data_IF_131126490178
#
_entry.id   IF_131126490178
#
_cell.length_a   1.000
_cell.length_b   1.000
_cell.length_c   1.000
_cell.angle_alpha   90.00
_cell.angle_beta   90.00
_cell.angle_gamma   90.00
#
_symmetry.space_group_name_H-M   'P 1'
#
loop_
_entity.id
_entity.type
_entity.pdbx_description
1 polymer ?
#
# COMPACT_ATOMS: atom_id res chain seq x y z
N UNK A 1 -10.73 -35.90 -22.18
CA UNK A 1 -12.00 -35.60 -20.87
C UNK A 1 -12.11 -33.95 -21.45
N UNK A 2 -13.14 -33.54 -22.59
CA UNK A 2 -13.68 -32.12 -22.81
C UNK A 2 -14.67 -31.96 -21.73
N UNK A 3 -14.07 -30.87 -20.74
CA UNK A 3 -15.19 -29.87 -20.05
C UNK A 3 -16.30 -29.28 -21.14
N UNK A 4 -17.22 -29.70 -21.07
CA UNK A 4 -18.53 -29.18 -21.78
C UNK A 4 -18.99 -28.25 -20.92
N UNK A 5 -18.15 -27.06 -21.41
CA UNK A 5 -18.89 -25.30 -20.71
C UNK A 5 -20.44 -25.28 -20.91
N UNK A 6 -21.18 -25.33 -20.00
CA UNK A 6 -22.28 -25.40 -20.24
C UNK A 6 -22.36 -24.05 -21.20
N UNK A 7 -23.65 -23.79 -22.12
CA UNK A 7 -24.49 -23.11 -22.46
C UNK A 7 -24.74 -22.08 -21.81
N UNK A 8 -24.46 -20.85 -20.70
CA UNK A 8 -24.88 -20.36 -20.21
C UNK A 8 -25.66 -18.88 -21.20
N UNK A 9 -26.89 -18.79 -22.16
CA UNK A 9 -27.75 -17.45 -22.66
C UNK A 9 -27.47 -16.78 -20.80
N UNK A 10 -26.54 -15.65 -20.76
CA UNK A 10 -26.41 -14.92 -19.92
C UNK A 10 -27.77 -13.40 -20.73
N UNK A 11 -29.07 -14.29 -20.46
CA UNK A 11 -30.11 -13.64 -20.99
C UNK A 11 -30.69 -12.75 -19.81
N UNK A 12 -30.46 -12.88 -18.43
CA UNK A 12 -30.60 -11.70 -17.63
C UNK A 12 -29.65 -10.58 -17.35
N UNK A 13 -30.25 -9.61 -18.12
CA UNK A 13 -28.99 -7.96 -16.88
C UNK A 13 -28.95 -8.45 -15.44
N UNK A 14 -27.60 -8.64 -15.14
CA UNK A 14 -27.81 -8.69 -13.82
C UNK A 14 -28.24 -7.23 -13.50
N UNK A 15 -29.33 -6.90 -12.34
CA UNK A 15 -29.44 -5.63 -11.97
C UNK A 15 -28.65 -4.72 -11.61
N UNK A 16 -28.99 -3.58 -12.42
CA UNK A 16 -28.01 -2.58 -11.60
C UNK A 16 -27.84 -2.27 -10.33
N UNK A 17 -26.68 -2.02 -9.78
CA UNK A 17 -26.60 -1.82 -8.41
C UNK A 17 -27.25 -0.09 -8.68
N UNK A 18 -27.88 0.00 -7.40
CA UNK A 18 -28.65 1.54 -7.58
C UNK A 18 -26.98 2.38 -6.56
N UNK A 19 -26.26 1.46 -6.27
CA UNK A 19 -25.56 2.07 -5.39
C UNK A 19 -24.08 2.81 -6.78
N UNK A 20 -24.39 4.22 -6.51
CA UNK A 20 -23.08 4.84 -7.41
C UNK A 20 -21.91 4.31 -6.78
N UNK A 21 -20.89 4.08 -7.98
CA UNK A 21 -19.33 4.03 -8.02
C UNK A 21 -18.62 5.68 -7.28
N UNK A 22 -18.14 5.72 -6.15
CA UNK A 22 -17.22 6.33 -5.52
C UNK A 22 -15.81 6.46 -6.47
N UNK A 23 -15.41 7.58 -6.76
CA UNK A 23 -13.91 7.75 -7.65
C UNK A 23 -12.96 8.43 -6.80
N UNK A 24 -11.57 7.56 -6.67
CA UNK A 24 -10.18 8.24 -6.21
C UNK A 24 -9.16 8.33 -6.92
N UNK A 25 -9.21 9.54 -7.45
CA UNK A 25 -7.84 10.03 -8.67
C UNK A 25 -6.81 9.75 -8.12
N UNK A 26 -5.77 8.71 -8.77
CA UNK A 26 -4.75 8.32 -7.89
C UNK A 26 -3.42 9.00 -9.09
N UNK A 27 -2.28 9.34 -8.70
CA UNK A 27 -1.14 9.67 -9.20
C UNK A 27 0.44 9.40 -8.19
N UNK A 28 1.41 8.32 -9.17
CA UNK A 28 2.16 7.95 -8.49
C UNK A 28 3.51 9.34 -8.66
N UNK A 29 3.95 9.36 -7.62
CA UNK A 29 4.86 10.44 -6.95
C UNK A 29 6.39 9.83 -6.98
N UNK A 30 5.98 8.05 -6.27
CA UNK A 30 7.65 7.74 -6.22
C UNK A 30 8.02 6.49 -6.85
N UNK A 31 8.81 6.19 -7.22
CA UNK A 31 8.69 5.01 -8.20
C UNK A 31 8.00 3.21 -7.42
N UNK A 32 7.51 3.10 -8.41
CA UNK A 32 6.59 1.88 -7.73
C UNK A 32 8.14 0.51 -7.81
N UNK A 33 7.86 0.13 -6.61
CA UNK A 33 8.38 -1.24 -6.80
C UNK A 33 8.26 -2.75 -6.53
N UNK A 34 8.88 -3.45 -7.68
CA UNK A 34 8.06 -4.70 -8.04
C UNK A 34 6.62 -4.48 -8.67
N UNK A 35 5.83 -5.56 -8.55
CA UNK A 35 4.41 -5.70 -8.64
C UNK A 35 4.58 -6.73 -10.21
N UNK A 36 5.20 -6.85 -10.83
CA UNK A 36 5.42 -7.74 -12.03
C UNK A 36 5.44 -9.79 -11.41
N UNK A 37 4.60 -10.31 -13.05
CA UNK A 37 4.84 -11.60 -13.00
C UNK A 37 5.98 -12.03 -12.76
N UNK A 38 7.12 -11.53 -13.67
CA UNK A 38 8.30 -11.76 -13.66
C UNK A 38 8.91 -10.83 -12.58
N UNK A 39 9.96 -12.00 -11.95
CA UNK A 39 10.64 -11.54 -10.98
C UNK A 39 11.77 -10.73 -11.85
N UNK A 40 11.59 -8.51 -10.89
CA UNK A 40 12.77 -7.72 -10.80
C UNK A 40 11.86 -7.15 -12.88
N UNK A 41 11.00 -7.84 -12.76
CA UNK A 41 10.18 -6.42 -13.74
C UNK A 41 8.87 -5.77 -13.21
N UNK A 42 8.70 -4.71 -13.53
CA UNK A 42 7.12 -3.96 -13.63
C UNK A 42 6.40 -4.29 -14.41
N UNK A 43 4.84 -4.71 -14.02
CA UNK A 43 4.11 -5.14 -14.71
C UNK A 43 3.25 -4.13 -15.44
N UNK A 44 3.24 -3.86 -16.81
CA UNK A 44 3.36 -2.55 -18.32
C UNK A 44 1.65 -2.82 -18.04
N UNK A 45 0.97 -3.96 -18.13
CA UNK A 45 -1.06 -4.43 -18.33
C UNK A 45 -1.03 -3.94 -17.01
N UNK A 46 -0.74 -4.57 -16.21
CA UNK A 46 -1.82 -4.37 -14.27
C UNK A 46 -0.85 -3.81 -13.49
N UNK A 47 -0.14 -2.50 -13.91
CA UNK A 47 0.47 -1.84 -12.60
C UNK A 47 -0.17 -1.83 -11.42
N UNK A 48 -1.06 -1.36 -11.52
CA UNK A 48 -1.78 -1.73 -10.58
C UNK A 48 -2.35 -2.40 -10.02
N UNK A 49 -2.73 -3.54 -9.39
CA UNK A 49 -3.98 -4.78 -8.99
C UNK A 49 -4.90 -4.05 -7.96
N UNK A 50 -5.97 -4.64 -8.31
CA UNK A 50 -7.08 -4.79 -7.50
C UNK A 50 -6.72 -5.67 -5.67
N UNK A 51 -5.99 -6.38 -5.99
CA UNK A 51 -6.01 -7.83 -4.97
C UNK A 51 -4.67 -6.94 -4.35
N UNK A 52 -3.77 -6.00 -4.73
CA UNK A 52 -2.74 -5.21 -4.24
C UNK A 52 -3.16 -4.27 -3.45
N UNK A 53 -4.41 -3.72 -3.73
CA UNK A 53 -4.96 -2.54 -3.66
C UNK A 53 -5.83 -2.72 -1.51
N UNK A 54 -6.86 -4.04 -2.32
CA UNK A 54 -6.74 -4.62 -1.08
C UNK A 54 -6.66 -5.36 -0.21
N UNK A 55 -5.19 -5.83 -0.47
CA UNK A 55 -4.80 -6.60 0.55
C UNK A 55 -4.00 -4.78 1.24
N UNK A 56 -3.17 -3.41 0.82
CA UNK A 56 -3.04 -2.51 1.43
C UNK A 56 -4.35 -2.05 2.93
N UNK A 57 -5.68 -2.46 1.90
CA UNK A 57 -6.77 -1.80 2.70
C UNK A 57 -7.09 -2.39 3.75
N UNK A 58 -7.02 -4.18 3.91
CA UNK A 58 -7.06 -4.81 4.94
C UNK A 58 -5.84 -4.46 5.79
N UNK A 59 -5.04 -4.06 5.74
CA UNK A 59 -3.73 -3.53 6.55
C UNK A 59 -4.16 -2.21 7.24
N UNK A 60 -4.16 -1.45 6.66
CA UNK A 60 -4.68 -0.11 7.21
C UNK A 60 -5.86 -0.38 8.60
N UNK A 61 -7.04 -1.26 7.69
CA UNK A 61 -8.40 -1.27 8.53
C UNK A 61 -7.79 -2.15 9.53
N UNK A 62 -7.19 -3.27 9.83
CA UNK A 62 -6.71 -3.38 11.02
C UNK A 62 -5.98 -2.70 11.84
N UNK A 63 -5.17 -1.99 11.55
CA UNK A 63 -4.51 -1.17 12.30
C UNK A 63 -5.38 -0.13 13.05
N UNK A 64 -6.56 0.48 12.17
CA UNK A 64 -7.84 1.35 12.75
C UNK A 64 -8.50 0.27 13.52
N UNK A 65 -8.98 -0.95 13.42
CA UNK A 65 -9.66 -1.63 14.26
C UNK A 65 -8.95 -1.75 15.34
N UNK A 66 -7.99 -1.79 15.28
CA UNK A 66 -7.19 -2.11 17.32
C UNK A 66 -6.70 -0.44 17.97
N UNK A 67 -6.81 0.36 16.98
CA UNK A 67 -6.07 1.41 17.52
C UNK A 67 -7.52 2.72 17.44
N UNK A 68 -8.58 2.36 17.12
CA UNK A 68 -9.85 3.66 17.18
C UNK A 68 -10.63 2.81 17.44
N UNK A 69 -11.13 1.66 17.35
CA UNK A 69 -12.34 0.86 17.44
C UNK A 69 -12.08 -0.35 18.34
N UNK A 70 -11.09 0.18 19.43
CA UNK A 70 -11.12 -1.15 20.02
C UNK A 70 -11.39 -2.62 19.88
N UNK A 71 -10.93 -3.29 18.65
CA UNK A 71 -11.24 -4.41 18.13
C UNK A 71 -9.67 -5.67 18.08
N UNK A 72 -10.13 -6.42 18.54
CA UNK A 72 -8.59 -7.82 18.68
C UNK A 72 -9.31 -8.77 18.75
N UNK A 73 -8.42 -10.18 18.71
CA UNK A 73 -8.49 -10.97 18.76
C UNK A 73 -9.66 -11.75 17.81
N UNK A 74 -10.33 -12.39 18.28
CA UNK A 74 -11.55 -13.06 17.31
C UNK A 74 -12.36 -11.83 17.37
N UNK A 75 -12.87 -11.06 17.61
CA UNK A 75 -13.71 -10.05 17.07
C UNK A 75 -13.28 -9.43 15.95
N UNK A 76 -11.84 -8.75 15.73
CA UNK A 76 -11.23 -8.20 15.12
C UNK A 76 -11.26 -9.33 13.44
N UNK A 77 -11.36 -10.72 13.61
CA UNK A 77 -10.86 -11.74 12.56
C UNK A 77 -12.75 -11.80 12.19
N UNK A 78 -13.48 -11.71 13.03
CA UNK A 78 -14.97 -12.04 12.47
C UNK A 78 -15.51 -10.81 11.41
N UNK A 79 -15.16 -9.46 12.16
CA UNK A 79 -15.67 -8.25 11.79
C UNK A 79 -14.50 -7.63 10.23
N UNK A 80 -13.04 -8.19 10.55
CA UNK A 80 -12.36 -7.79 9.18
C UNK A 80 -13.10 -9.52 7.61
N UNK A 81 -13.61 -10.00 8.30
CA UNK A 81 -14.29 -11.67 7.60
C UNK A 81 -15.57 -11.24 7.17
N UNK A 82 -16.25 -10.23 7.89
CA UNK A 82 -17.62 -9.84 7.16
C UNK A 82 -17.25 -8.60 6.31
N UNK A 83 -16.48 -7.72 6.53
CA UNK A 83 -16.15 -6.58 5.65
C UNK A 83 -15.69 -6.80 4.46
N UNK A 84 -14.35 -7.71 4.55
CA UNK A 84 -13.39 -7.39 3.12
C UNK A 84 -13.51 -9.32 2.99
N UNK A 85 -14.41 -9.68 3.38
CA UNK A 85 -14.11 -11.23 2.76
C UNK A 85 -13.10 -12.17 3.69
N UNK A 86 -13.62 -13.65 3.64
CA UNK A 86 -12.90 -14.34 4.18
C UNK A 86 -13.09 -15.73 3.93
N UNK A 87 -12.06 -16.63 3.92
CA UNK A 87 -12.18 -17.82 3.33
C UNK A 87 -11.96 -18.81 4.33
N UNK A 88 -12.73 -20.04 4.51
CA UNK A 88 -12.42 -21.16 5.31
C UNK A 88 -14.07 -21.78 6.30
N UNK A 89 -13.98 -21.63 7.78
CA UNK A 89 -15.32 -22.08 7.99
C UNK A 89 -16.39 -21.06 8.67
N UNK A 90 -15.74 -19.82 8.87
CA UNK A 90 -16.34 -18.60 8.69
C UNK A 90 -16.11 -17.64 7.08
N UNK A 91 -16.64 -18.99 5.70
CA UNK A 91 -16.06 -17.94 4.79
C UNK A 91 -17.44 -16.76 4.36
N UNK A 92 -16.96 -15.38 3.94
CA UNK A 92 -18.36 -14.32 3.32
C UNK A 92 -17.60 -13.73 2.44
N UNK A 93 -18.35 -13.44 2.19
CA UNK A 93 -18.42 -12.51 0.30
C UNK A 93 -18.04 -11.48 1.11
N UNK A 94 -16.77 -10.51 0.22
CA UNK A 94 -16.88 -8.78 0.91
C UNK A 94 -17.79 -7.85 0.43
N UNK A 95 -17.60 -7.25 1.29
CA UNK A 95 -18.74 -6.27 1.21
C UNK A 95 -18.56 -5.20 0.47
N UNK A 96 -16.82 -5.23 0.46
CA UNK A 96 -16.26 -3.86 -0.65
C UNK A 96 -15.39 -4.24 -1.42
N UNK A 97 -16.67 -3.46 -2.95
CA UNK A 97 -16.15 -3.67 -3.92
C UNK A 97 -15.49 -2.64 -4.77
N UNK A 98 -14.42 -3.40 -5.74
CA UNK A 98 -12.47 -2.51 -5.79
C UNK A 98 -12.77 -2.80 -7.23
N UNK A 99 -12.82 -1.57 -8.37
CA UNK A 99 -12.01 -1.00 -9.41
C UNK A 99 -11.10 -0.50 -9.27
N UNK A 100 -10.22 -0.83 -10.72
CA UNK A 100 -8.76 -0.35 -10.76
C UNK A 100 -8.95 0.47 -12.55
N UNK A 101 -9.11 1.54 -13.02
CA UNK A 101 -9.12 1.50 -13.95
C UNK A 101 -7.75 2.37 -14.01
N UNK A 102 -6.81 2.01 -15.03
CA UNK A 102 -5.60 2.54 -15.30
C UNK A 102 -5.56 3.53 -16.39
N UNK A 103 -5.48 4.97 -16.45
CA UNK A 103 -5.91 6.09 -17.36
C UNK A 103 -4.27 6.27 -18.48
N UNK A 104 -3.13 5.76 -18.01
CA UNK A 104 -2.07 6.18 -18.98
C UNK A 104 -1.16 5.21 -18.71
N UNK A 105 -0.31 4.82 -19.85
CA UNK A 105 0.67 3.84 -20.05
C UNK A 105 1.90 4.05 -18.86
N UNK A 106 2.18 3.05 -18.21
CA UNK A 106 3.24 2.76 -17.26
C UNK A 106 4.59 2.70 -18.09
N UNK A 107 5.28 4.08 -17.17
CA UNK A 107 7.02 4.15 -17.95
C UNK A 107 7.37 3.15 -17.22
N UNK A 108 9.16 3.08 -17.29
CA UNK A 108 9.63 2.30 -16.85
C UNK A 108 11.00 3.29 -16.30
N UNK A 109 11.92 2.44 -15.16
CA UNK A 109 12.87 3.24 -15.10
C UNK A 109 13.78 2.27 -14.06
N UNK A 110 14.95 2.49 -14.06
CA UNK A 110 16.08 2.05 -12.97
C UNK A 110 16.77 2.79 -11.98
N UNK A 111 17.09 2.06 -11.00
CA UNK A 111 18.08 2.99 -9.82
C UNK A 111 18.59 4.06 -10.73
N UNK A 112 19.37 3.71 -11.27
CA UNK A 112 20.60 4.26 -12.13
C UNK A 112 19.94 6.19 -12.25
N UNK A 113 18.52 5.91 -12.45
CA UNK A 113 17.83 7.31 -12.83
C UNK A 113 17.31 7.85 -11.31
N UNK A 114 18.12 7.48 -10.68
CA UNK A 114 17.12 8.29 -9.49
C UNK A 114 18.76 8.52 -8.54
N UNK A 115 19.78 7.40 -8.09
CA UNK A 115 20.83 7.90 -7.62
C UNK A 115 22.41 7.18 -8.00
N UNK A 116 23.31 7.88 -7.62
CA UNK A 116 24.41 7.57 -8.06
C UNK A 116 25.03 6.08 -7.72
N UNK A 117 24.63 5.87 -6.17
CA UNK A 117 25.17 4.98 -6.02
C UNK A 117 24.51 4.81 -4.56
N UNK A 118 25.02 3.45 -3.94
CA UNK A 118 24.38 3.44 -2.53
C UNK A 118 24.31 4.32 -1.31
N UNK A 119 25.53 5.16 -1.18
CA UNK A 119 25.62 6.04 -0.63
C UNK A 119 24.46 7.10 -0.53
N UNK A 120 23.79 7.19 -1.50
CA UNK A 120 22.87 8.15 -1.84
C UNK A 120 21.67 8.04 -1.25
N UNK A 121 20.74 8.79 -0.31
CA UNK A 121 19.70 8.41 0.16
C UNK A 121 18.55 7.41 -0.73
N UNK A 122 18.06 7.57 -1.94
CA UNK A 122 17.69 6.95 -2.99
C UNK A 122 18.00 5.90 -3.33
N UNK A 123 19.76 5.90 -3.46
CA UNK A 123 20.23 4.39 -3.44
C UNK A 123 19.69 3.63 -2.36
N UNK A 124 19.80 3.68 -1.11
CA UNK A 124 19.36 3.16 0.09
C UNK A 124 18.04 2.75 0.09
N UNK A 125 16.96 3.38 -0.55
CA UNK A 125 15.12 3.36 -0.53
C UNK A 125 15.68 2.11 -1.68
N UNK A 126 16.87 2.12 -2.67
CA UNK A 126 15.94 1.37 -3.50
C UNK A 126 17.39 0.36 -3.90
N UNK A 127 17.94 -0.10 -2.49
CA UNK A 127 18.92 -1.21 -3.07
C UNK A 127 18.86 -2.68 -3.37
N UNK A 128 17.61 -2.62 -3.55
CA UNK A 128 17.41 -4.44 -3.99
C UNK A 128 17.02 -4.27 -5.45
N UNK A 129 17.13 -2.98 -6.14
CA UNK A 129 16.72 -3.12 -7.80
C UNK A 129 18.10 -2.56 -8.09
N UNK A 130 19.35 -2.84 -7.62
CA UNK A 130 20.59 -2.54 -8.40
C UNK A 130 20.94 -4.21 -9.02
N UNK A 131 21.82 -4.13 -9.43
CA UNK A 131 21.98 -5.04 -10.49
C UNK A 131 22.95 -5.94 -9.75
N UNK A 132 22.44 -7.16 -9.23
CA UNK A 132 23.42 -8.10 -8.70
C UNK A 132 24.75 -8.27 -9.26
N UNK A 133 25.42 -8.90 -7.67
CA UNK A 133 26.80 -9.63 -7.91
C UNK A 133 26.90 -11.20 -8.64
N UNK A 134 25.51 -11.37 -8.74
CA UNK A 134 25.39 -12.91 -9.56
C UNK A 134 24.75 -12.31 -10.84
N UNK A 135 24.98 -11.36 -11.25
CA UNK A 135 25.10 -11.11 -13.18
C UNK A 135 23.43 -10.74 -12.89
N UNK A 136 22.44 -10.73 -12.39
CA UNK A 136 21.27 -10.84 -12.59
C UNK A 136 21.15 -8.99 -13.21
N UNK A 137 20.14 -8.75 -13.77
CA UNK A 137 20.20 -7.09 -14.49
C UNK A 137 19.93 -6.03 -13.52
N UNK A 138 20.05 -5.24 -13.70
CA UNK A 138 19.21 -4.13 -12.80
C UNK A 138 17.35 -4.17 -13.06
N UNK A 139 16.89 -3.96 -11.58
CA UNK A 139 15.02 -4.43 -11.67
C UNK A 139 14.82 -2.99 -12.52
N UNK A 140 13.59 -3.42 -13.36
CA UNK A 140 12.76 -2.30 -13.58
C UNK A 140 11.80 -1.84 -12.80
N UNK A 141 11.67 -0.53 -12.50
CA UNK A 141 10.26 0.17 -12.39
C UNK A 141 9.75 0.71 -12.34
N UNK A 142 8.20 1.08 -11.88
CA UNK A 142 7.68 1.76 -12.55
C UNK A 142 8.11 3.19 -12.06
N UNK A 143 7.92 4.32 -14.01
CA UNK A 143 8.24 5.21 -13.30
C UNK A 143 7.21 6.39 -12.52
N UNK A 144 7.42 7.18 -12.27
CA UNK A 144 6.31 8.17 -11.37
C UNK A 144 5.64 9.04 -12.62
N UNK A 145 4.64 9.51 -12.20
CA UNK A 145 3.21 9.72 -13.33
C UNK A 145 2.56 8.82 -13.81
N UNK A 146 2.10 7.62 -13.37
CA UNK A 146 1.59 6.89 -13.74
C UNK A 146 0.19 7.07 -13.16
N UNK A 147 -1.26 7.44 -13.43
CA UNK A 147 -2.11 7.62 -13.20
C UNK A 147 -3.82 6.78 -13.44
N UNK A 148 -4.53 6.36 -12.16
CA UNK A 148 -5.50 5.79 -12.59
C UNK A 148 -6.74 5.98 -11.47
N UNK A 149 -7.62 5.24 -11.33
CA UNK A 149 -8.64 5.69 -10.56
C UNK A 149 -9.40 4.56 -9.69
N UNK A 150 -9.36 4.61 -8.69
CA UNK A 150 -9.55 3.46 -7.75
C UNK A 150 -11.45 3.69 -7.37
N UNK A 151 -12.15 2.68 -7.87
CA UNK A 151 -13.70 2.71 -7.96
C UNK A 151 -14.02 2.09 -7.03
N UNK A 152 -14.83 2.86 -5.94
CA UNK A 152 -15.12 1.94 -4.71
C UNK A 152 -16.73 1.86 -4.37
N UNK A 153 -17.66 1.08 -3.59
CA UNK A 153 -18.94 0.94 -3.04
C UNK A 153 -18.68 -0.17 -2.34
N UNK A 154 -20.08 -0.17 -1.57
CA UNK A 154 -20.22 -0.95 -0.71
C UNK A 154 -21.63 -2.10 -1.47
N UNK A 155 -21.25 -3.37 -0.20
CA UNK A 155 -22.88 -4.03 -0.56
C UNK A 155 -24.36 -3.41 -0.37
N UNK A 156 -25.34 -3.78 -0.71
CA UNK A 156 -26.90 -3.49 0.27
C UNK A 156 -26.79 -3.72 1.36
N UNK A 157 -25.72 -5.14 1.66
CA UNK A 157 -25.48 -5.52 3.11
C UNK A 157 -24.75 -4.82 4.07
N UNK A 158 -24.43 -3.58 3.54
CA UNK A 158 -23.45 -2.76 4.33
C UNK A 158 -24.04 -1.52 5.52
N UNK A 159 -24.19 -1.95 6.45
CA UNK A 159 -24.42 -0.75 7.03
C UNK A 159 -23.36 0.53 7.09
N UNK A 160 -23.86 1.34 7.62
CA UNK A 160 -23.34 3.06 7.80
C UNK A 160 -22.13 2.69 8.85
N UNK A 161 -22.19 1.94 9.46
CA UNK A 161 -20.47 1.65 10.33
C UNK A 161 -19.38 0.95 9.36
N UNK A 162 -19.88 0.01 8.28
CA UNK A 162 -19.63 -0.43 6.94
C UNK A 162 -19.15 0.58 6.55
N UNK A 163 -19.60 1.20 6.23
CA UNK A 163 -18.98 2.93 5.41
C UNK A 163 -18.11 3.60 5.93
N UNK A 164 -18.50 4.24 6.42
CA UNK A 164 -17.47 5.17 7.66
C UNK A 164 -16.46 4.19 8.10
N UNK A 165 -16.05 3.13 8.30
CA UNK A 165 -15.14 2.52 8.15
C UNK A 165 -14.21 1.87 6.87
N UNK A 166 -15.08 1.58 6.04
CA UNK A 166 -14.23 1.86 4.43
C UNK A 166 -13.80 3.30 4.36
N UNK A 167 -14.56 4.01 4.20
CA UNK A 167 -13.84 5.62 4.08
C UNK A 167 -13.21 5.95 4.89
N UNK A 168 -12.78 5.45 6.35
CA UNK A 168 -11.99 6.45 7.06
C UNK A 168 -10.51 5.40 6.99
N UNK A 169 -10.51 3.77 6.42
CA UNK A 169 -9.42 2.95 5.83
C UNK A 169 -9.11 3.78 4.70
N UNK A 170 -9.95 4.12 3.60
CA UNK A 170 -8.69 4.98 2.65
C UNK A 170 -8.55 5.85 2.84
N UNK A 171 -8.72 6.44 3.80
CA UNK A 171 -8.49 8.42 3.93
C UNK A 171 -7.21 7.62 4.50
N UNK A 172 -7.13 7.02 5.51
CA UNK A 172 -5.55 6.32 5.99
C UNK A 172 -4.50 5.75 5.37
N UNK A 173 -4.85 4.89 4.00
CA UNK A 173 -4.25 4.55 2.97
C UNK A 173 -3.77 5.45 2.09
N UNK A 174 -4.54 6.02 1.76
CA UNK A 174 -4.27 7.38 0.86
C UNK A 174 -3.44 8.68 1.09
N UNK A 175 -3.42 8.60 2.46
CA UNK A 175 -2.64 9.78 3.10
C UNK A 175 -0.89 8.89 3.50
N UNK A 176 -1.19 7.79 4.12
CA UNK A 176 0.35 7.10 4.48
C UNK A 176 0.52 5.69 3.82
N UNK A 177 0.11 5.59 2.65
CA UNK A 177 0.02 3.78 2.19
C UNK A 177 0.96 4.36 1.45
N UNK A 178 1.20 3.10 0.25
CA UNK A 178 2.03 2.84 -1.23
C UNK A 178 1.50 1.70 -1.65
N UNK A 179 1.84 1.46 -2.94
CA UNK A 179 1.73 0.51 -3.46
C UNK A 179 3.16 -0.22 -4.02
N UNK A 180 3.18 -1.40 -4.16
CA UNK A 180 4.12 -1.84 -4.43
C UNK A 180 4.91 -2.43 -3.41
N UNK A 181 6.61 -2.75 -3.32
CA UNK A 181 6.91 -3.34 -2.30
C UNK A 181 7.98 -2.11 -2.08
N UNK A 182 8.48 -1.91 -0.50
CA UNK A 182 9.28 -1.28 -0.04
C UNK A 182 8.34 0.60 0.27
N UNK A 183 7.12 0.27 0.52
CA UNK A 183 6.31 1.43 0.81
C UNK A 183 6.48 1.78 1.93
N UNK A 184 7.44 1.37 2.77
CA UNK A 184 8.41 1.74 4.00
C UNK A 184 9.52 2.94 3.90
N UNK A 185 10.08 2.57 2.97
CA UNK A 185 11.10 3.69 1.86
C UNK A 185 10.75 4.66 1.51
N UNK A 186 8.92 4.91 1.37
CA UNK A 186 8.65 5.68 0.74
C UNK A 186 8.54 5.39 -0.96
N UNK A 187 8.89 4.22 -1.46
CA UNK A 187 8.50 3.73 -2.94
C UNK A 187 6.90 3.51 -3.34
N UNK A 188 5.93 3.49 -4.29
CA UNK A 188 4.88 3.30 -4.53
C UNK A 188 3.92 5.11 -4.20
N UNK A 189 4.82 5.73 -3.68
CA UNK A 189 4.18 7.00 -2.92
C UNK A 189 2.97 7.34 -3.56
N UNK A 190 1.99 8.33 -3.75
CA UNK A 190 0.87 8.22 -4.72
C UNK A 190 0.23 9.64 -4.26
N UNK A 191 -0.52 10.39 -5.02
CA UNK A 191 -1.13 11.75 -4.53
C UNK A 191 -2.79 11.06 -5.17
N UNK A 192 -3.53 11.44 -4.14
CA UNK A 192 -5.18 11.46 -4.16
C UNK A 192 -5.46 12.34 -4.25
N UNK A 193 -7.01 12.85 -5.36
CA UNK A 193 -8.22 13.20 -5.48
C UNK A 193 -9.19 13.02 -5.18
N UNK A 194 -10.30 13.37 -4.76
CA UNK A 194 -11.73 12.90 -4.68
C UNK A 194 -11.93 12.40 -3.17
N UNK A 195 -10.83 12.38 -2.42
CA UNK A 195 -10.99 11.92 -1.15
C UNK A 195 -10.25 12.60 0.05
N UNK A 196 -10.94 13.36 1.29
CA UNK A 196 -10.11 13.89 2.51
C UNK A 196 -9.61 13.21 3.01
N UNK A 197 -7.91 13.68 2.79
CA UNK A 197 -6.60 13.13 3.58
C UNK A 197 -6.99 13.05 5.09
N UNK A 198 -6.15 11.99 5.68
CA UNK A 198 -6.53 12.49 7.11
C UNK A 198 -5.28 13.28 7.39
N UNK A 199 -5.66 14.32 8.32
CA UNK A 199 -4.95 15.78 9.34
C UNK A 199 -3.71 14.81 9.99
N UNK A 200 -2.89 15.87 10.25
CA UNK A 200 -1.84 15.79 11.31
C UNK A 200 -2.20 15.52 12.89
N UNK A 201 -3.09 16.37 12.79
CA UNK A 201 -4.05 16.34 14.56
C UNK A 201 -4.64 14.89 14.51
N UNK A 202 -5.43 14.22 13.46
CA UNK A 202 -6.06 13.05 13.81
C UNK A 202 -4.83 11.69 13.90
N UNK A 203 -3.86 11.74 13.25
CA UNK A 203 -2.48 10.91 12.73
C UNK A 203 -2.57 11.07 14.53
N UNK A 204 -2.24 12.60 15.35
CA UNK A 204 -1.11 12.46 16.39
C UNK A 204 -2.29 11.63 17.94
N UNK A 205 -3.63 11.98 17.73
CA UNK A 205 -4.52 11.17 18.54
C UNK A 205 -4.42 9.81 18.10
N UNK A 206 -4.19 9.13 17.14
CA UNK A 206 -3.86 8.17 16.58
C UNK A 206 -2.04 7.37 17.70
N UNK A 207 -1.64 8.33 18.18
CA UNK A 207 -0.46 7.88 18.86
C UNK A 207 0.97 8.05 17.79
N UNK A 208 0.82 8.45 16.29
CA UNK A 208 1.78 8.66 15.05
C UNK A 208 2.66 9.62 15.90
N UNK A 209 4.01 9.43 16.09
CA UNK A 209 4.89 10.48 15.68
C UNK A 209 4.94 10.78 14.22
N UNK A 210 4.76 12.23 13.99
CA UNK A 210 5.38 12.97 13.11
C UNK A 210 6.57 14.00 13.28
N UNK A 211 7.02 13.81 12.41
CA UNK A 211 8.29 14.31 11.28
C UNK A 211 8.02 14.74 10.07
N UNK A 212 8.29 16.57 10.20
CA UNK A 212 8.60 17.02 9.61
C UNK A 212 9.69 17.58 8.80
N UNK A 213 10.46 17.14 7.65
CA UNK A 213 11.57 17.98 7.01
C UNK A 213 11.07 19.49 6.63
N UNK A 214 11.33 20.57 6.60
CA UNK A 214 11.55 21.71 6.11
C UNK A 214 10.27 22.12 5.14
N UNK A 215 10.79 23.38 4.33
CA UNK A 215 9.95 23.61 3.10
C UNK A 215 10.71 22.46 1.77
N UNK A 216 10.03 21.81 1.85
CA UNK A 216 9.66 20.95 0.82
C UNK A 216 8.95 21.21 -0.76
N UNK A 217 9.74 21.49 -2.28
CA UNK A 217 9.69 22.30 -2.94
C UNK A 217 9.42 21.18 -3.89
N UNK A 218 9.59 19.65 -4.02
CA UNK A 218 9.27 18.75 -5.00
C UNK A 218 8.99 17.49 -4.35
N UNK A 219 8.14 16.98 -4.83
CA UNK A 219 8.25 15.24 -4.38
C UNK A 219 9.68 14.24 -4.23
N UNK A 220 10.23 14.91 -4.92
CA UNK A 220 11.53 13.92 -5.47
C UNK A 220 12.41 14.33 -3.85
N UNK A 221 12.62 15.87 -3.27
CA UNK A 221 13.13 16.29 -2.50
C UNK A 221 12.57 15.76 -1.18
N UNK A 222 10.84 15.76 -1.11
CA UNK A 222 10.65 15.35 -0.05
C UNK A 222 10.78 13.98 0.44
N UNK A 223 10.64 12.79 -0.85
CA UNK A 223 11.31 11.64 -0.17
C UNK A 223 12.89 11.25 -0.14
N UNK A 224 13.76 12.59 -0.38
CA UNK A 224 15.49 11.83 -0.27
C UNK A 224 15.25 12.89 1.21
N UNK A 225 14.96 13.35 1.57
CA UNK A 225 14.80 14.34 3.14
C UNK A 225 13.86 13.27 4.16
N UNK A 226 12.83 12.51 3.61
CA UNK A 226 12.88 11.46 4.55
C UNK A 226 12.98 10.50 4.51
N UNK A 227 13.91 9.74 3.65
CA UNK A 227 14.60 8.75 3.67
C UNK A 227 16.07 9.32 4.50
N UNK A 228 16.36 10.35 4.67
CA UNK A 228 17.56 10.52 5.11
C UNK A 228 17.53 10.69 6.81
N UNK A 229 16.17 10.91 6.84
CA UNK A 229 15.81 11.73 8.51
C UNK A 229 15.74 9.95 9.13
N UNK A 230 15.24 8.92 7.98
CA UNK A 230 15.40 7.83 8.46
C UNK A 230 15.95 6.64 8.84
N UNK A 231 17.29 7.23 8.05
CA UNK A 231 18.18 6.35 7.78
C UNK A 231 18.71 6.55 9.42
N UNK A 232 18.82 8.25 9.74
CA UNK A 232 19.33 9.00 10.83
C UNK A 232 18.72 8.42 12.18
N UNK A 233 17.59 8.40 12.31
CA UNK A 233 16.50 7.41 13.14
C UNK A 233 16.89 6.06 13.50
N UNK A 234 17.22 5.70 12.75
CA UNK A 234 17.32 4.28 12.50
C UNK A 234 18.75 4.07 13.17
N UNK A 235 19.95 4.90 12.67
CA UNK A 235 21.44 4.98 13.33
C UNK A 235 20.99 4.92 14.65
N UNK A 236 20.39 6.53 15.15
CA UNK A 236 20.67 6.85 16.75
C UNK A 236 19.52 5.23 17.43
N UNK A 237 18.21 4.97 17.01
CA UNK A 237 17.70 3.87 18.13
C UNK A 237 18.53 2.69 17.72
N UNK A 238 19.10 2.19 16.77
CA UNK A 238 19.72 1.29 16.44
C UNK A 238 20.14 0.05 18.16
N UNK A 239 20.66 0.97 18.69
CA UNK A 239 21.40 0.89 20.35
C UNK A 239 20.81 0.27 21.24
N UNK A 240 19.38 1.19 21.47
CA UNK A 240 18.28 1.28 22.28
C UNK A 240 17.44 0.23 21.91
N UNK A 241 16.99 -0.09 20.47
CA UNK A 241 16.09 -1.47 19.88
C UNK A 241 16.81 -2.58 20.24
N UNK A 242 18.29 -2.85 20.22
CA UNK A 242 18.52 -3.77 20.83
C UNK A 242 18.50 -4.31 22.72
N UNK A 243 18.68 -3.03 22.89
CA UNK A 243 18.77 -2.91 24.35
C UNK A 243 17.48 -3.56 24.79
N UNK A 244 15.98 -2.73 24.39
CA UNK A 244 14.82 -2.87 24.50
C UNK A 244 14.02 -4.51 24.79
N UNK A 245 14.63 -4.80 23.58
CA UNK A 245 14.50 -6.45 22.75
C UNK A 245 15.22 -7.54 23.50
N UNK A 246 16.11 -7.54 24.48
CA UNK A 246 17.20 -8.22 24.93
C UNK A 246 17.62 -9.36 24.04
N UNK A 247 18.43 -9.11 22.75
CA UNK A 247 18.35 -9.92 21.94
C UNK A 247 19.75 -9.55 20.84
N UNK A 248 20.63 -10.84 21.13
CA UNK A 248 21.72 -10.67 20.42
C UNK A 248 21.80 -10.61 18.57
N UNK A 249 22.36 -10.24 18.10
CA UNK A 249 22.58 -9.25 16.53
C UNK A 249 21.34 -10.06 15.75
N UNK A 250 21.08 -11.29 15.73
CA UNK A 250 20.45 -11.62 14.38
C UNK A 250 18.92 -11.96 14.43
N UNK A 251 18.52 -12.31 15.47
CA UNK A 251 17.41 -11.83 15.91
C UNK A 251 16.51 -10.16 15.73
N UNK A 252 16.99 -9.55 16.23
CA UNK A 252 16.79 -7.88 16.13
C UNK A 252 16.68 -7.32 14.77
N UNK A 253 17.80 -7.99 13.76
CA UNK A 253 17.48 -7.37 12.22
C UNK A 253 15.97 -8.00 11.75
N UNK A 254 15.22 -8.91 11.85
CA UNK A 254 14.27 -9.51 11.64
C UNK A 254 12.77 -8.60 12.18
N UNK A 255 12.90 -8.35 13.54
CA UNK A 255 11.82 -7.41 14.44
C UNK A 255 12.27 -5.98 14.08
N UNK A 256 13.03 -5.63 13.76
CA UNK A 256 13.30 -4.34 13.45
C UNK A 256 13.17 -3.98 12.10
N UNK A 257 12.44 -4.79 10.94
CA UNK A 257 12.44 -4.69 10.33
C UNK A 257 10.96 -5.34 10.00
N UNK A 258 10.03 -5.23 11.32
CA UNK A 258 8.33 -5.40 11.74
C UNK A 258 7.96 -4.35 12.20
N UNK A 259 8.81 -3.73 13.14
CA UNK A 259 8.44 -2.53 14.10
C UNK A 259 8.98 -0.97 13.85
N UNK A 260 8.83 -0.84 12.69
CA UNK A 260 8.92 0.75 12.29
C UNK A 260 7.83 1.20 11.61
N UNK A 261 7.18 1.37 12.21
CA UNK A 261 5.70 2.25 12.84
C UNK A 261 5.71 3.24 13.91
#
# INVERSE_FOLDING_TARGET
MVLLIPDFALTEKLPESKEEWQEIHCELVTPLHGGGVVARESDDKLPVRVTAIRGQLRFWWRLLAQQKWNLSGKRLREAEFRLWGGIGEEAAASLVFLRVQIQNKLQEALLSDYAKGLNDPLGYALFTARKTKTGLPEMKLGKEGLKWIVQWRLSEKANETDKQQVLETLRWWVTLGGLGGRTRRGCGAFKAEGIKLVSTDEMRELGCTILFSGNLTTDRRAWIDAITEWKEMRRKYKTEFRRLLGRNDEHSRHLANGVAW
#
